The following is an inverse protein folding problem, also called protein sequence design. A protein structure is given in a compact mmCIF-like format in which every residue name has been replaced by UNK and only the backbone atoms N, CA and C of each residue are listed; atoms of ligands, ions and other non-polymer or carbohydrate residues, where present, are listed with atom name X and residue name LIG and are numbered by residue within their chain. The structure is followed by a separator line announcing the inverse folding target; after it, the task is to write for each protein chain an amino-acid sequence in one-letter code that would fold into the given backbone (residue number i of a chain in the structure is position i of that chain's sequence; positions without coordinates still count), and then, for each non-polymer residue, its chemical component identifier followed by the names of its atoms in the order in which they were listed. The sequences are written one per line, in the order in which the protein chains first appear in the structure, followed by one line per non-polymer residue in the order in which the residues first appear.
data_IF_064412528386
#
_entry.id   IF_064412528386
#
_cell.length_a   1.000
_cell.length_b   1.000
_cell.length_c   1.000
_cell.angle_alpha   90.00
_cell.angle_beta   90.00
_cell.angle_gamma   90.00
#
_symmetry.space_group_name_H-M   'P 1'
#
loop_
_entity.id
_entity.type
_entity.pdbx_description
1 polymer ?
#
# COMPACT_ATOMS: atom_id res chain seq x y z
N UNK A 1 -0.91 8.69 -1.75
CA UNK A 1 0.21 9.10 -1.05
C UNK A 1 -0.59 9.23 0.37
N UNK A 2 0.29 8.31 1.29
CA UNK A 2 -0.20 8.51 2.58
C UNK A 2 0.41 9.94 3.55
N UNK A 3 -0.17 10.50 4.13
CA UNK A 3 0.05 11.65 4.72
C UNK A 3 -0.22 11.85 6.55
N UNK A 4 0.41 12.26 7.06
CA UNK A 4 -0.44 13.07 8.78
C UNK A 4 -0.41 11.68 9.57
N UNK A 5 0.56 10.59 9.50
CA UNK A 5 1.48 9.76 10.39
C UNK A 5 1.31 10.01 11.87
N UNK A 6 0.37 10.60 11.89
CA UNK A 6 0.65 11.32 14.05
C UNK A 6 -0.10 9.85 14.65
N UNK A 7 -0.97 9.39 14.19
CA UNK A 7 -1.94 8.02 15.00
C UNK A 7 -1.52 6.68 13.88
N UNK A 8 -1.88 5.78 15.53
CA UNK A 8 -1.80 4.72 14.73
C UNK A 8 -2.70 4.37 13.78
N UNK A 9 -2.29 3.54 12.63
CA UNK A 9 -3.46 3.14 11.64
C UNK A 9 -3.32 1.92 10.97
N UNK A 10 -4.20 1.40 10.51
CA UNK A 10 -4.21 -0.08 9.70
C UNK A 10 -5.37 0.38 8.59
N UNK A 11 -4.57 -0.03 7.37
CA UNK A 11 -5.20 0.22 5.64
C UNK A 11 -4.87 -0.84 5.34
N UNK A 12 -6.32 -1.48 4.59
CA UNK A 12 -5.97 -2.74 3.74
C UNK A 12 -6.74 -2.57 2.37
N UNK A 13 -5.19 -2.78 1.60
CA UNK A 13 -5.54 -2.54 0.29
C UNK A 13 -5.46 -3.81 -0.69
N UNK A 14 -6.60 -3.93 -1.68
CA UNK A 14 -6.84 -5.24 -1.91
C UNK A 14 -6.53 -5.08 -3.84
N UNK A 15 -5.46 -5.45 -4.10
CA UNK A 15 -4.86 -5.02 -5.95
C UNK A 15 -5.52 -6.41 -6.64
N UNK A 16 -6.37 -6.11 -7.71
CA UNK A 16 -6.50 -6.52 -8.76
C UNK A 16 -5.60 -6.49 -10.04
N UNK A 17 -4.56 -8.03 -10.13
CA UNK A 17 -3.53 -7.78 -11.39
C UNK A 17 -4.10 -9.30 -12.18
N UNK A 18 -3.78 -9.39 -13.43
CA UNK A 18 -3.62 -10.22 -14.34
C UNK A 18 -2.71 -11.16 -13.61
N UNK A 19 -3.07 -12.97 -14.09
CA UNK A 19 -2.12 -14.03 -13.72
C UNK A 19 -0.49 -13.70 -13.59
N UNK A 20 0.31 -14.17 -12.65
CA UNK A 20 1.33 -13.16 -12.33
C UNK A 20 1.76 -14.61 -13.28
N UNK A 21 2.98 -13.89 -14.65
CA UNK A 21 3.40 -14.54 -15.47
C UNK A 21 5.04 -15.12 -14.50
N UNK A 22 5.51 -16.52 -14.00
CA UNK A 22 6.77 -17.06 -13.76
C UNK A 22 7.83 -16.15 -14.46
N UNK A 23 8.37 -15.24 -13.55
CA UNK A 23 9.62 -14.90 -14.18
C UNK A 23 11.57 -15.60 -13.21
N UNK A 24 11.49 -16.87 -13.81
CA UNK A 24 12.86 -17.23 -13.72
C UNK A 24 14.17 -16.69 -14.09
N UNK A 25 14.48 -16.31 -12.58
CA UNK A 25 16.20 -15.59 -12.80
C UNK A 25 17.19 -15.09 -14.02
N UNK A 26 17.43 -13.92 -13.79
CA UNK A 26 19.39 -13.84 -13.80
C UNK A 26 19.88 -13.08 -12.48
N UNK A 27 20.79 -14.07 -12.67
CA UNK A 27 21.99 -13.93 -11.61
C UNK A 27 22.84 -12.66 -11.35
N UNK A 28 23.28 -12.89 -10.06
CA UNK A 28 24.22 -11.63 -9.45
C UNK A 28 25.62 -12.15 -10.07
N UNK A 29 26.59 -11.01 -10.14
CA UNK A 29 27.97 -10.96 -9.64
C UNK A 29 28.51 -10.15 -8.87
N UNK A 30 29.28 -10.85 -7.93
CA UNK A 30 29.93 -9.73 -6.86
C UNK A 30 31.22 -9.21 -7.22
N UNK A 31 32.05 -8.67 -7.11
CA UNK A 31 33.48 -8.83 -6.98
C UNK A 31 34.27 -7.74 -6.21
N UNK A 32 34.56 -8.90 -5.02
CA UNK A 32 35.87 -8.13 -3.95
C UNK A 32 37.59 -7.54 -4.99
N UNK A 33 38.20 -6.17 -4.31
CA UNK A 33 39.48 -6.40 -3.82
C UNK A 33 40.08 -4.62 -3.25
N UNK A 34 39.99 -5.12 -2.14
CA UNK A 34 41.37 -4.54 -0.97
C UNK A 34 41.32 -3.49 -1.03
N UNK A 35 42.08 -2.81 0.14
CA UNK A 35 42.34 -1.60 0.32
C UNK A 35 43.41 -1.13 0.40
N UNK A 36 44.26 0.26 0.17
CA UNK A 36 45.46 0.64 0.56
C UNK A 36 45.63 1.88 2.09
N UNK A 37 46.28 1.74 2.58
CA UNK A 37 46.38 3.04 4.01
C UNK A 37 46.74 4.00 2.98
N UNK A 38 46.75 5.51 3.71
CA UNK A 38 47.68 6.12 3.94
C UNK A 38 47.24 6.89 5.18
N UNK A 39 48.13 7.48 5.92
CA UNK A 39 47.97 8.19 7.27
C UNK A 39 47.91 10.01 6.70
N UNK A 40 47.05 10.27 7.48
CA UNK A 40 46.78 11.65 7.40
C UNK A 40 46.18 12.21 8.78
N UNK A 41 46.61 12.82 9.17
CA UNK A 41 46.59 14.01 11.03
C UNK A 41 44.85 14.01 11.30
N UNK A 42 44.23 13.61 11.97
CA UNK A 42 42.88 13.58 13.11
C UNK A 42 42.76 14.86 12.76
N UNK A 43 41.87 15.82 12.02
CA UNK A 43 40.90 16.86 11.87
C UNK A 43 39.90 15.69 12.12
N UNK A 44 38.87 15.60 13.58
CA UNK A 44 37.63 14.89 13.51
C UNK A 44 36.74 15.20 13.08
N UNK A 45 36.34 15.28 11.44
CA UNK A 45 35.31 15.80 10.74
C UNK A 45 33.77 14.75 11.18
N UNK A 46 32.88 14.92 11.50
CA UNK A 46 31.60 14.30 11.73
C UNK A 46 31.76 13.10 10.74
N UNK A 47 32.22 11.77 11.19
CA UNK A 47 31.51 10.64 10.41
C UNK A 47 30.84 10.62 9.06
N UNK A 48 31.00 10.42 7.74
CA UNK A 48 30.15 10.89 6.87
C UNK A 48 28.92 9.76 6.85
N UNK A 49 27.79 10.41 6.71
CA UNK A 49 26.53 9.27 7.20
C UNK A 49 26.68 7.95 6.02
N UNK A 50 26.68 7.08 6.68
CA UNK A 50 26.43 5.30 6.20
C UNK A 50 25.16 4.95 6.03
N UNK A 51 24.14 5.52 4.73
CA UNK A 51 22.78 5.03 4.17
C UNK A 51 22.49 3.39 4.15
N UNK A 52 24.03 2.88 3.95
CA UNK A 52 23.65 1.42 3.55
C UNK A 52 23.84 0.68 4.66
N UNK A 53 24.55 1.02 5.87
CA UNK A 53 24.77 0.84 7.55
C UNK A 53 23.26 0.70 7.48
N UNK A 54 22.77 1.73 7.62
CA UNK A 54 21.77 2.37 8.55
C UNK A 54 20.27 1.54 8.04
N UNK A 55 20.39 1.27 6.70
CA UNK A 55 19.23 0.31 5.99
C UNK A 55 19.58 -1.25 6.46
N UNK A 56 20.65 -1.76 6.76
CA UNK A 56 21.13 -3.37 7.14
C UNK A 56 20.53 -3.44 8.67
N UNK A 57 21.12 -2.21 9.44
CA UNK A 57 20.38 -2.00 10.64
C UNK A 57 19.10 -2.44 11.17
N UNK A 58 18.42 -1.49 10.64
CA UNK A 58 16.85 -1.74 10.57
C UNK A 58 16.16 -3.33 10.23
N UNK A 59 17.18 -3.84 8.89
CA UNK A 59 16.46 -5.28 8.28
C UNK A 59 17.24 -6.09 9.33
N UNK A 60 18.41 -5.98 10.20
CA UNK A 60 18.50 -7.07 10.65
C UNK A 60 17.66 -6.73 12.35
N UNK A 61 16.96 -6.16 12.22
CA UNK A 61 15.60 -6.07 13.37
C UNK A 61 14.68 -7.34 13.45
N UNK A 62 14.23 -7.47 12.10
CA UNK A 62 12.98 -8.42 11.52
C UNK A 62 11.45 -7.79 12.20
N UNK A 63 12.29 -6.07 12.84
CA UNK A 63 10.63 -5.62 13.83
C UNK A 63 9.90 -4.81 13.35
N UNK A 64 10.63 -4.29 11.63
CA UNK A 64 10.19 -3.37 11.20
C UNK A 64 9.77 -2.06 11.48
N UNK A 65 9.46 -0.93 11.48
CA UNK A 65 8.87 0.35 12.02
C UNK A 65 8.39 -0.09 13.46
N UNK A 66 7.34 -0.43 13.23
CA UNK A 66 6.36 -0.81 14.49
C UNK A 66 7.53 -1.71 15.93
N UNK A 67 8.62 -2.28 15.32
CA UNK A 67 9.93 -2.21 15.93
C UNK A 67 10.44 -1.26 16.82
N UNK A 68 10.58 -0.30 15.98
CA UNK A 68 11.68 0.95 16.04
C UNK A 68 10.84 2.10 17.19
N UNK A 69 9.58 1.79 16.88
CA UNK A 69 8.77 2.71 17.80
C UNK A 69 8.27 1.76 19.05
N UNK A 70 8.47 0.11 18.81
CA UNK A 70 8.57 -0.05 20.34
C UNK A 70 10.14 -0.62 21.54
N UNK A 71 11.25 0.31 20.67
CA UNK A 71 11.91 0.42 21.35
C UNK A 71 12.29 1.95 21.78
N UNK A 72 11.32 2.83 21.43
CA UNK A 72 11.29 4.13 22.20
C UNK A 72 11.98 5.26 21.05
N UNK A 73 11.98 5.04 20.46
CA UNK A 73 12.60 5.66 19.19
C UNK A 73 11.60 7.13 19.25
N UNK A 74 12.96 8.58 19.86
CA UNK A 74 12.29 9.52 19.52
C UNK A 74 12.36 10.53 18.77
N UNK A 75 13.05 10.23 18.26
CA UNK A 75 13.41 10.84 16.44
C UNK A 75 13.59 9.99 15.12
N UNK A 76 13.07 10.29 14.52
CA UNK A 76 13.25 9.76 12.61
C UNK A 76 14.21 9.13 12.25
N UNK A 77 14.94 8.10 12.18
CA UNK A 77 15.98 7.78 11.46
C UNK A 77 15.98 8.42 10.32
N UNK A 78 17.59 8.70 9.97
CA UNK A 78 17.87 9.45 8.30
C UNK A 78 17.33 8.73 7.31
N UNK A 79 17.08 7.24 6.92
CA UNK A 79 16.40 6.72 6.04
C UNK A 79 14.92 6.94 5.83
N UNK A 80 14.38 7.72 6.57
CA UNK A 80 13.15 7.80 6.80
C UNK A 80 12.68 9.39 6.56
N UNK A 81 14.05 9.75 6.16
CA UNK A 81 13.86 11.69 6.23
C UNK A 81 13.53 12.08 4.57
N UNK A 82 12.25 12.58 4.64
CA UNK A 82 12.48 13.41 3.28
C UNK A 82 13.18 14.60 3.38
N UNK A 83 13.93 14.88 1.63
CA UNK A 83 14.80 15.65 1.60
C UNK A 83 13.82 17.20 2.33
N UNK A 84 14.87 17.88 2.69
CA UNK A 84 14.62 19.66 2.72
C UNK A 84 13.33 19.86 2.05
N UNK A 85 12.60 20.35 2.27
CA UNK A 85 11.16 20.87 1.61
C UNK A 85 11.75 22.19 0.42
N UNK A 86 12.43 22.47 0.49
CA UNK A 86 13.14 23.65 -0.76
C UNK A 86 12.98 23.11 -1.98
N UNK A 87 12.83 21.67 -2.26
CA UNK A 87 12.98 21.38 -3.46
C UNK A 87 11.45 20.71 -3.79
N UNK A 88 10.83 20.93 -3.14
CA UNK A 88 9.32 20.41 -3.35
C UNK A 88 7.96 21.79 -3.56
N UNK A 89 8.48 22.62 -2.26
CA UNK A 89 7.77 23.72 -2.34
C UNK A 89 7.92 25.36 -3.32
N UNK A 90 9.00 24.90 -3.78
CA UNK A 90 8.92 25.45 -5.19
C UNK A 90 7.72 25.49 -6.34
N UNK A 91 7.10 24.46 -6.01
CA UNK A 91 5.71 24.80 -7.55
C UNK A 91 4.37 24.71 -6.73
N UNK A 92 3.92 24.70 -4.83
CA UNK A 92 2.61 25.39 -4.79
C UNK A 92 2.69 26.83 -4.12
N UNK A 93 2.01 27.58 -4.59
CA UNK A 93 1.46 28.62 -3.97
C UNK A 93 0.49 28.40 -2.78
N UNK A 94 0.35 29.20 -1.22
CA UNK A 94 -0.90 28.87 -0.67
C UNK A 94 -2.34 28.98 -1.77
N UNK A 95 -2.34 28.41 -2.37
CA UNK A 95 -4.33 27.88 -2.68
C UNK A 95 -5.15 27.66 -1.80
N UNK A 96 -6.29 28.24 -1.75
CA UNK A 96 -7.77 27.90 -1.22
C UNK A 96 -7.74 26.29 -1.44
N UNK A 97 -8.42 25.43 -0.17
CA UNK A 97 -8.60 24.24 0.25
C UNK A 97 -9.41 23.94 -1.32
N UNK A 98 -9.26 22.86 -2.16
CA UNK A 98 -9.96 22.38 -3.63
C UNK A 98 -11.06 21.94 -2.71
N UNK A 99 -12.58 22.44 -3.04
CA UNK A 99 -13.86 22.50 -3.15
C UNK A 99 -14.16 21.37 -3.77
N UNK A 100 -13.33 20.28 -4.47
CA UNK A 100 -13.60 19.04 -4.74
C UNK A 100 -13.28 17.96 -3.85
N UNK A 101 -14.55 17.55 -4.27
CA UNK A 101 -14.48 15.62 -2.92
C UNK A 101 -14.60 14.72 -3.64
N UNK A 102 -13.71 13.86 -3.17
CA UNK A 102 -13.80 12.43 -3.62
C UNK A 102 -15.22 11.60 -4.21
N UNK A 103 -15.47 11.45 -5.46
CA UNK A 103 -17.29 11.11 -5.40
C UNK A 103 -17.57 9.85 -4.80
N UNK A 104 -18.55 9.49 -4.02
CA UNK A 104 -19.15 8.83 -3.55
C UNK A 104 -20.44 8.27 -4.13
N UNK A 105 -20.69 6.62 -4.55
CA UNK A 105 -21.48 5.78 -4.89
C UNK A 105 -22.11 4.93 -4.39
N UNK A 106 -22.69 4.95 -4.36
CA UNK A 106 -24.23 3.69 -3.57
C UNK A 106 -24.16 2.80 -4.42
N UNK A 107 -23.25 1.48 -4.53
CA UNK A 107 -23.79 0.52 -5.35
C UNK A 107 -24.96 0.09 -5.50
N UNK A 108 -25.69 0.20 -4.06
CA UNK A 108 -26.72 -0.71 -3.69
C UNK A 108 -28.10 0.12 -4.79
N UNK A 109 -27.83 1.15 -5.37
CA UNK A 109 -28.50 2.10 -6.31
C UNK A 109 -29.39 1.33 -7.45
N UNK A 110 -29.93 1.92 -8.28
CA UNK A 110 -30.36 1.55 -9.50
C UNK A 110 -28.76 1.83 -10.63
N UNK A 111 -28.71 0.90 -11.30
CA UNK A 111 -27.63 0.10 -12.20
C UNK A 111 -27.32 1.22 -13.05
N UNK A 112 -28.36 1.77 -14.03
CA UNK A 112 -28.09 2.79 -14.68
C UNK A 112 -27.52 3.74 -14.42
N UNK A 113 -27.45 4.07 -12.93
CA UNK A 113 -27.41 5.56 -12.60
C UNK A 113 -25.78 4.89 -12.20
N UNK A 114 -25.68 3.62 -11.10
CA UNK A 114 -24.60 3.49 -10.83
C UNK A 114 -23.06 3.29 -11.94
N UNK A 115 -23.61 2.94 -13.25
CA UNK A 115 -22.73 2.84 -14.12
C UNK A 115 -22.06 4.10 -14.63
N UNK A 116 -23.09 5.09 -14.61
CA UNK A 116 -23.20 6.22 -15.46
C UNK A 116 -21.83 7.30 -14.16
N UNK A 117 -22.39 7.16 -13.29
CA UNK A 117 -21.49 7.59 -11.43
C UNK A 117 -20.19 7.06 -11.68
N UNK A 118 -20.08 5.76 -12.00
CA UNK A 118 -19.02 4.99 -11.97
C UNK A 118 -17.90 5.60 -13.36
N UNK A 119 -18.56 5.64 -14.48
CA UNK A 119 -17.94 5.94 -16.00
C UNK A 119 -17.28 7.18 -15.48
N UNK A 120 -18.19 8.11 -15.16
CA UNK A 120 -17.69 9.39 -14.86
C UNK A 120 -16.54 9.97 -13.60
N UNK A 121 -16.40 9.27 -12.11
CA UNK A 121 -15.48 9.23 -11.20
C UNK A 121 -13.89 8.49 -12.22
N UNK A 122 -14.37 7.15 -12.37
CA UNK A 122 -13.10 6.86 -13.30
C UNK A 122 -12.66 7.56 -13.76
N UNK A 123 -13.52 8.32 -14.96
CA UNK A 123 -12.51 9.22 -15.96
C UNK A 123 -11.97 10.25 -15.79
N UNK A 124 -12.65 11.05 -14.51
CA UNK A 124 -12.40 12.43 -13.90
C UNK A 124 -11.44 12.36 -13.28
N UNK A 125 -11.72 11.74 -12.12
CA UNK A 125 -10.71 11.59 -10.98
C UNK A 125 -10.02 9.87 -10.76
N UNK A 126 -10.07 9.12 -11.92
CA UNK A 126 -9.44 8.01 -11.06
C UNK A 126 -9.75 7.17 -9.61
N UNK A 127 -10.75 7.87 -9.21
CA UNK A 127 -10.81 7.87 -7.53
C UNK A 127 -12.19 7.62 -7.27
N UNK A 128 -13.05 7.14 -6.47
CA UNK A 128 -14.48 7.12 -5.95
C UNK A 128 -14.29 6.84 -4.35
N UNK A 129 -15.55 7.09 -3.63
CA UNK A 129 -15.84 6.02 -2.71
C UNK A 129 -17.59 5.65 -2.88
N UNK A 130 -17.36 4.14 -2.21
CA UNK A 130 -18.33 2.92 -2.44
C UNK A 130 -18.88 2.75 -1.03
N UNK A 131 -20.37 2.64 -1.47
CA UNK A 131 -21.40 2.43 -0.12
C UNK A 131 -22.26 1.57 -0.83
N UNK A 132 -23.25 0.46 -0.27
CA UNK A 132 -23.90 -0.13 -0.33
C UNK A 132 -23.54 -1.70 -1.28
N UNK A 133 -22.05 -1.97 -0.94
CA UNK A 133 -21.25 -2.63 -1.42
C UNK A 133 -21.11 -4.36 -1.18
N UNK A 134 -22.41 -4.89 -0.24
CA UNK A 134 -22.37 -5.83 0.28
C UNK A 134 -21.72 -6.75 1.28
N UNK A 135 -20.32 -6.15 1.29
CA UNK A 135 -19.33 -6.98 2.10
C UNK A 135 -19.81 -6.36 3.34
N UNK A 136 -20.18 -7.90 4.37
CA UNK A 136 -20.59 -7.22 5.85
C UNK A 136 -19.65 -6.15 6.70
N UNK A 137 -19.94 -5.27 7.78
CA UNK A 137 -19.27 -4.91 8.18
C UNK A 137 -18.42 -5.11 9.43
N UNK A 138 -19.02 -6.94 10.07
CA UNK A 138 -18.40 -7.36 10.75
C UNK A 138 -16.91 -8.34 9.49
N UNK A 139 -17.07 -8.60 8.63
CA UNK A 139 -15.71 -9.06 8.22
C UNK A 139 -14.78 -7.63 7.87
N UNK A 140 -15.06 -6.80 7.39
CA UNK A 140 -14.41 -5.14 7.59
C UNK A 140 -13.92 -4.96 8.45
N UNK A 141 -14.87 -5.10 9.71
CA UNK A 141 -14.28 -4.84 10.88
C UNK A 141 -13.04 -6.02 11.75
N UNK A 142 -13.30 -7.09 11.67
CA UNK A 142 -12.48 -8.61 11.82
C UNK A 142 -11.05 -8.07 11.16
N UNK A 143 -11.48 -7.79 9.59
CA UNK A 143 -10.33 -7.99 9.06
C UNK A 143 -9.23 -6.91 9.25
N UNK A 144 -9.25 -5.34 9.67
CA UNK A 144 -8.76 -4.59 10.40
C UNK A 144 -8.18 -4.75 11.57
N UNK A 145 -8.97 -5.70 12.85
CA UNK A 145 -8.67 -6.11 13.97
C UNK A 145 -7.62 -6.62 13.75
N UNK A 146 -7.84 -7.92 13.01
CA UNK A 146 -6.84 -8.59 12.71
C UNK A 146 -5.57 -8.69 12.33
N UNK A 147 -5.75 -7.58 11.24
CA UNK A 147 -4.39 -6.96 10.51
C UNK A 147 -3.31 -5.72 11.55
N UNK A 148 -4.27 -5.40 12.59
CA UNK A 148 -3.69 -4.67 13.97
C UNK A 148 -3.09 -5.81 15.19
N UNK A 149 -3.48 -6.59 15.20
CA UNK A 149 -3.63 -7.69 16.25
C UNK A 149 -1.52 -8.29 15.64
N UNK A 150 -1.87 -8.41 14.04
CA UNK A 150 -0.35 -9.23 13.59
C UNK A 150 0.57 -7.84 13.57
N UNK A 151 0.45 -6.88 13.77
CA UNK A 151 1.35 -5.50 13.67
C UNK A 151 1.55 -5.27 14.79
N UNK A 152 0.93 -5.81 15.85
CA UNK A 152 1.09 -5.11 17.39
C UNK A 152 1.80 -6.12 18.46
N UNK A 153 1.77 -7.31 17.88
CA UNK A 153 2.52 -8.60 18.03
C UNK A 153 3.98 -8.38 18.24
N UNK A 154 4.66 -8.89 19.39
CA UNK A 154 6.60 -8.55 19.38
C UNK A 154 6.90 -9.17 17.72
N UNK A 155 7.45 -8.16 17.35
CA UNK A 155 8.69 -8.81 15.74
C UNK A 155 10.08 -8.71 17.11
N UNK A 156 10.88 -9.06 16.14
CA UNK A 156 12.36 -9.73 16.09
C UNK A 156 12.88 -10.56 15.88
N UNK A 157 14.04 -11.33 16.19
CA UNK A 157 14.60 -12.04 16.44
C UNK A 157 13.69 -13.41 16.96
N UNK A 158 13.69 -14.64 16.71
CA UNK A 158 13.10 -15.23 17.82
C UNK A 158 11.38 -15.26 17.77
N UNK A 159 10.51 -14.09 17.12
CA UNK A 159 9.13 -13.84 17.26
C UNK A 159 8.38 -14.64 16.15
N UNK A 160 7.22 -14.93 16.08
CA UNK A 160 6.53 -16.00 15.39
C UNK A 160 6.36 -14.93 14.27
N UNK A 161 6.10 -13.45 14.39
CA UNK A 161 6.72 -12.37 13.24
C UNK A 161 7.58 -11.91 12.54
N UNK A 162 8.07 -12.35 12.71
CA UNK A 162 9.76 -12.37 12.21
C UNK A 162 9.81 -13.67 11.15
N UNK A 163 9.44 -14.68 11.72
CA UNK A 163 9.74 -15.93 10.43
C UNK A 163 8.56 -15.19 9.08
N UNK A 164 7.62 -14.52 8.87
CA UNK A 164 7.13 -14.00 7.90
C UNK A 164 7.96 -13.12 7.27
N UNK A 165 9.11 -12.07 8.07
CA UNK A 165 9.98 -10.95 7.79
C UNK A 165 10.98 -11.50 5.94
N UNK A 166 10.30 -10.92 4.73
CA UNK A 166 10.94 -11.48 3.90
C UNK A 166 10.63 -10.12 2.81
N UNK A 167 11.51 -10.02 1.66
CA UNK A 167 11.60 -9.87 0.47
C UNK A 167 11.35 -10.09 -1.00
N UNK A 168 11.40 -11.45 -0.61
CA UNK A 168 11.50 -12.26 -1.59
C UNK A 168 10.36 -12.21 -2.57
N UNK A 169 9.83 -11.92 -3.90
CA UNK A 169 9.46 -12.13 -4.64
C UNK A 169 7.89 -13.03 -4.69
N UNK A 170 8.59 -14.31 -4.36
CA UNK A 170 8.33 -15.34 -5.15
C UNK A 170 6.82 -15.75 -3.72
N UNK A 171 7.21 -15.05 -2.45
CA UNK A 171 6.34 -15.65 -1.53
C UNK A 171 5.73 -15.23 -1.50
N UNK A 172 4.27 -16.05 -1.29
CA UNK A 172 3.02 -15.63 -1.32
C UNK A 172 2.33 -14.93 0.01
N UNK A 173 3.10 -15.27 1.18
CA UNK A 173 2.92 -14.68 2.23
C UNK A 173 4.04 -14.28 3.37
N UNK A 174 4.69 -12.99 3.02
CA UNK A 174 5.34 -12.14 3.85
C UNK A 174 5.01 -10.82 4.65
N UNK A 175 6.16 -10.34 5.49
CA UNK A 175 6.22 -8.98 6.11
C UNK A 175 7.11 -8.45 5.80
N UNK A 176 6.78 -7.03 5.78
CA UNK A 176 8.80 -5.77 5.70
C UNK A 176 8.23 -4.90 5.95
N UNK A 177 8.92 -4.24 6.14
CA UNK A 177 9.13 -2.75 6.55
C UNK A 177 9.58 -2.41 5.04
N UNK A 178 8.84 -1.49 4.20
CA UNK A 178 9.26 -1.08 2.30
C UNK A 178 9.61 -2.40 1.68
N UNK A 179 8.97 -2.75 0.69
CA UNK A 179 9.28 -3.57 -0.09
C UNK A 179 10.51 -3.28 -1.24
N UNK A 180 10.78 -2.41 -1.38
CA UNK A 180 11.93 -1.14 -2.35
C UNK A 180 12.83 -0.99 -1.02
N UNK A 181 12.99 -1.49 -0.02
CA UNK A 181 13.96 -0.65 1.22
C UNK A 181 15.31 0.06 0.60
N UNK A 182 16.09 -1.41 -0.41
CA UNK A 182 17.61 -0.88 -0.60
C UNK A 182 17.73 0.09 -2.35
N UNK A 183 16.46 0.09 -2.41
CA UNK A 183 15.90 0.86 -3.99
C UNK A 183 15.51 2.27 -3.92
N UNK A 184 14.34 2.47 -3.10
CA UNK A 184 14.06 3.97 -2.66
C UNK A 184 14.89 4.50 -2.33
N UNK A 185 15.28 5.97 -2.42
CA UNK A 185 16.01 7.27 -1.84
C UNK A 185 15.33 7.27 -0.70
N UNK A 186 13.53 7.04 0.14
CA UNK A 186 13.74 7.15 0.91
C UNK A 186 13.09 6.23 1.37
N UNK A 187 12.85 5.67 2.77
CA UNK A 187 12.02 4.75 3.14
C UNK A 187 10.79 5.69 3.99
N UNK A 188 9.19 4.89 3.43
CA UNK A 188 8.28 5.07 4.22
C UNK A 188 8.19 4.39 5.48
N UNK A 189 7.44 5.50 6.47
CA UNK A 189 7.40 4.56 7.78
C UNK A 189 6.15 4.19 7.99
N UNK A 190 6.22 2.81 7.50
CA UNK A 190 5.42 1.93 7.25
C UNK A 190 5.89 0.38 7.33
N UNK A 191 5.01 -0.63 7.90
CA UNK A 191 4.97 -2.18 7.52
C UNK A 191 3.89 -2.58 6.79
N UNK A 192 4.17 -3.52 6.66
CA UNK A 192 3.23 -4.32 5.41
C UNK A 192 3.48 -5.76 5.64
N UNK A 193 1.86 -6.49 6.15
CA UNK A 193 1.84 -7.81 5.76
C UNK A 193 1.32 -7.98 4.02
N UNK A 194 2.13 -8.95 3.46
CA UNK A 194 1.52 -9.24 2.09
C UNK A 194 1.25 -10.38 1.70
N UNK A 195 0.52 -10.37 1.22
CA UNK A 195 -0.55 -12.11 0.72
C UNK A 195 -0.83 -11.86 -0.67
N UNK A 196 -0.60 -12.82 -1.30
CA UNK A 196 -1.07 -13.37 -2.56
C UNK A 196 -2.31 -14.35 -2.25
N UNK A 197 -3.56 -13.88 -2.96
CA UNK A 197 -4.81 -14.49 -2.37
C UNK A 197 -5.23 -15.10 -3.67
N UNK A 198 -4.69 -15.22 -5.10
CA UNK A 198 -5.19 -15.55 -6.58
C UNK A 198 -4.02 -15.06 -7.45
N UNK A 199 -3.59 -16.49 -8.12
CA UNK A 199 -4.74 -17.55 -8.43
C UNK A 199 -4.34 -18.78 -7.70
N UNK A 200 -3.58 -18.63 -6.96
CA UNK A 200 -2.84 -19.91 -6.20
C UNK A 200 -2.89 -19.05 -4.36
N UNK A 201 -4.14 -19.06 -3.90
CA UNK A 201 -3.94 -18.90 -2.45
C UNK A 201 -3.06 -19.74 -1.64
N UNK A 202 -2.50 -18.98 -0.47
CA UNK A 202 -1.43 -19.80 0.31
C UNK A 202 -2.31 -20.82 1.29
N UNK A 203 -1.80 -21.88 1.36
CA UNK A 203 -2.11 -22.72 2.47
C UNK A 203 -2.67 -22.13 3.85
N UNK A 204 -3.58 -22.95 4.87
CA UNK A 204 -4.15 -21.88 5.91
C UNK A 204 -2.81 -22.03 6.57
N UNK A 205 -2.03 -23.14 6.78
CA UNK A 205 -1.23 -23.17 7.59
C UNK A 205 -0.07 -22.19 7.52
N UNK A 206 -0.05 -21.25 6.04
CA UNK A 206 0.99 -20.56 5.86
C UNK A 206 0.40 -19.30 6.19
N UNK A 207 -0.42 -19.07 6.47
CA UNK A 207 -0.58 -17.27 7.21
C UNK A 207 -0.97 -16.99 8.62
N UNK A 208 -0.54 -15.98 9.25
CA UNK A 208 -0.39 -15.98 10.14
C UNK A 208 -1.29 -16.35 11.29
N UNK A 209 -1.90 -17.27 12.20
CA UNK A 209 -2.94 -17.26 12.90
C UNK A 209 -4.10 -16.87 13.49
N UNK A 210 -3.05 -15.31 14.08
CA UNK A 210 -3.80 -14.23 14.49
C UNK A 210 -4.51 -13.47 13.10
N UNK A 211 -4.41 -13.74 11.97
CA UNK A 211 -5.27 -12.84 11.33
C UNK A 211 -5.58 -13.75 9.84
N UNK A 212 -5.66 -15.01 10.10
CA UNK A 212 -5.80 -15.79 8.87
C UNK A 212 -7.01 -16.01 8.41
N UNK A 213 -7.99 -16.61 9.40
CA UNK A 213 -9.70 -16.81 8.81
C UNK A 213 -10.16 -15.27 8.87
N UNK A 214 -9.86 -14.66 9.13
CA UNK A 214 -10.46 -13.14 9.11
C UNK A 214 -10.08 -12.58 7.73
N UNK A 215 -8.81 -12.81 7.22
CA UNK A 215 -8.02 -12.19 6.13
C UNK A 215 -8.76 -13.42 4.95
N UNK A 216 -8.72 -14.25 5.12
CA UNK A 216 -9.60 -15.44 4.10
C UNK A 216 -11.02 -14.73 3.98
N UNK A 217 -11.76 -14.75 4.36
CA UNK A 217 -13.23 -14.59 4.86
C UNK A 217 -13.07 -13.08 3.88
N UNK A 218 -12.29 -11.71 4.07
CA UNK A 218 -12.08 -10.50 3.80
C UNK A 218 -11.50 -10.90 2.42
N UNK A 219 -10.59 -11.74 2.07
CA UNK A 219 -10.27 -12.00 0.61
C UNK A 219 -11.05 -12.35 -0.19
N UNK A 220 -12.35 -13.53 0.13
CA UNK A 220 -13.25 -13.84 -0.47
C UNK A 220 -14.27 -12.97 -0.98
N UNK A 221 -14.65 -11.78 0.72
CA UNK A 221 -15.20 -10.76 0.30
C UNK A 221 -15.29 -9.85 -0.90
N UNK A 222 -14.01 -9.31 -0.95
CA UNK A 222 -13.34 -8.29 -1.24
C UNK A 222 -13.21 -8.91 -2.78
N UNK A 223 -13.01 -10.21 -3.00
CA UNK A 223 -12.94 -10.66 -4.45
C UNK A 223 -13.83 -10.22 -4.98
N UNK A 224 -15.27 -10.70 -4.44
CA UNK A 224 -16.67 -10.41 -5.14
C UNK A 224 -17.11 -9.32 -4.91
N UNK A 225 -16.35 -8.45 -4.73
CA UNK A 225 -16.75 -6.67 -4.84
C UNK A 225 -16.09 -6.23 -5.64
N UNK A 226 -14.65 -7.01 -5.75
CA UNK A 226 -13.80 -7.07 -7.10
C UNK A 226 -14.82 -7.03 -9.01
N UNK A 227 -14.89 -8.27 -8.45
CA UNK A 227 -15.70 -8.73 -9.80
C UNK A 227 -17.22 -8.01 -10.28
N UNK A 228 -17.67 -7.47 -9.43
CA UNK A 228 -18.85 -6.66 -9.62
C UNK A 228 -18.52 -5.31 -10.14
N UNK A 229 -17.49 -5.04 -9.76
CA UNK A 229 -16.59 -3.61 -9.86
C UNK A 229 -16.48 -3.76 -12.07
N UNK A 230 -15.68 -4.62 -11.92
CA UNK A 230 -15.31 -5.10 -13.65
C UNK A 230 -16.60 -5.01 -13.58
N UNK A 231 -17.60 -5.92 -13.69
CA UNK A 231 -18.95 -5.65 -14.37
C UNK A 231 -19.62 -4.38 -14.72
N UNK A 232 -19.24 -3.16 -13.61
CA UNK A 232 -20.05 -1.74 -13.39
C UNK A 232 -18.65 -1.12 -14.61
N UNK A 233 -17.70 -1.45 -14.67
CA UNK A 233 -16.80 -0.40 -15.03
C UNK A 233 -16.70 -1.24 -16.65
N UNK A 234 -17.28 -2.33 -17.14
CA UNK A 234 -17.20 -2.97 -18.54
C UNK A 234 -18.41 -2.11 -18.87
N UNK A 235 -19.38 -1.82 -18.33
CA UNK A 235 -20.96 -1.36 -18.52
C UNK A 235 -20.36 0.19 -19.10
N UNK A 236 -19.51 0.79 -18.02
CA UNK A 236 -19.05 1.93 -18.21
C UNK A 236 -18.58 2.24 -19.51
N UNK A 237 -17.65 1.74 -20.17
CA UNK A 237 -16.81 1.43 -21.34
C UNK A 237 -17.73 1.13 -22.38
N UNK A 238 -19.15 0.77 -22.42
CA UNK A 238 -20.12 0.38 -23.35
C UNK A 238 -20.18 -0.74 -23.98
N UNK A 239 -19.18 -1.53 -23.09
CA UNK A 239 -19.01 -3.19 -23.45
C UNK A 239 -19.49 -4.47 -22.58
N UNK A 240 -19.86 -5.48 -23.07
CA UNK A 240 -19.93 -6.55 -22.21
C UNK A 240 -20.29 -6.06 -20.46
N UNK A 241 -20.71 -6.14 -19.83
CA UNK A 241 -20.83 -6.72 -18.31
C UNK A 241 -19.62 -7.71 -17.87
N UNK A 242 -19.10 -8.69 -18.58
CA UNK A 242 -18.52 -10.06 -18.75
C UNK A 242 -17.21 -9.43 -19.19
N UNK A 243 -16.72 -8.40 -20.30
CA UNK A 243 -15.65 -8.03 -20.82
C UNK A 243 -14.27 -7.46 -19.93
N UNK A 244 -14.34 -7.28 -19.24
CA UNK A 244 -12.95 -6.81 -18.17
C UNK A 244 -12.42 -8.01 -17.49
N UNK A 245 -13.69 -9.34 -17.10
CA UNK A 245 -13.37 -11.04 -16.68
C UNK A 245 -12.75 -11.11 -17.75
N UNK A 246 -13.86 -11.25 -19.20
CA UNK A 246 -13.23 -12.48 -20.28
C UNK A 246 -11.96 -12.42 -20.55
N UNK A 247 -11.06 -10.39 -20.60
CA UNK A 247 -9.85 -10.68 -20.88
C UNK A 247 -8.78 -11.18 -19.73
N UNK A 248 -9.26 -11.73 -18.43
CA UNK A 248 -8.37 -12.03 -17.46
C UNK A 248 -7.93 -11.13 -16.47
N UNK A 249 -8.96 -9.67 -16.60
CA UNK A 249 -8.68 -8.75 -15.31
C UNK A 249 -8.49 -8.91 -14.38
N UNK A 250 -9.19 -10.16 -13.61
CA UNK A 250 -9.33 -10.46 -11.93
C UNK A 250 -8.83 -11.49 -11.81
N UNK A 251 -8.11 -12.54 -12.39
CA UNK A 251 -7.53 -13.28 -12.57
C UNK A 251 -6.48 -13.07 -10.86
N UNK A 252 -5.67 -12.13 -10.72
CA UNK A 252 -4.94 -11.75 -9.67
C UNK A 252 -5.33 -11.29 -8.15
N UNK A 253 -5.58 -11.49 -7.21
CA UNK A 253 -5.52 -10.85 -6.00
C UNK A 253 -4.33 -11.01 -5.10
N UNK A 254 -4.28 -9.83 -4.92
CA UNK A 254 -3.09 -9.21 -3.42
C UNK A 254 -3.67 -8.61 -2.39
N UNK A 255 -3.57 -8.66 -1.05
CA UNK A 255 -4.13 -8.11 -0.42
C UNK A 255 -2.61 -7.40 0.53
N UNK A 256 -2.88 -6.16 0.31
CA UNK A 256 -1.61 -5.45 1.06
C UNK A 256 -2.14 -5.07 2.44
N UNK A 257 -1.68 -5.08 3.92
CA UNK A 257 -2.20 -5.19 5.17
C UNK A 257 -1.21 -4.53 5.76
N UNK A 258 -1.31 -2.72 5.09
CA UNK A 258 -0.48 -1.75 5.28
C UNK A 258 -0.66 -1.70 6.93
N UNK A 259 -0.05 -1.06 8.00
CA UNK A 259 0.41 -0.49 9.02
C UNK A 259 0.99 0.91 9.14
N UNK A 260 0.77 1.84 9.66
CA UNK A 260 1.59 2.88 9.56
C UNK A 260 1.71 3.30 11.63
N UNK A 261 2.57 2.96 12.43
CA UNK A 261 3.13 3.21 13.87
C UNK A 261 3.09 4.88 14.08
N UNK A 262 2.65 5.38 14.61
CA UNK A 262 2.86 6.53 15.55
C UNK A 262 4.19 7.06 15.23
N UNK A 263 4.26 8.10 14.46
CA UNK A 263 5.83 8.55 14.12
C UNK A 263 6.09 9.75 14.87
N UNK A 264 7.18 10.12 15.55
CA UNK A 264 7.75 10.81 16.00
C UNK A 264 7.67 12.43 15.78
N UNK A 265 7.87 12.68 14.50
CA UNK A 265 8.54 13.42 13.33
C UNK A 265 7.91 13.34 12.49
N UNK A 266 6.55 13.49 12.70
CA UNK A 266 5.47 13.23 10.86
C UNK A 266 6.33 14.38 10.27
N UNK A 267 6.36 15.31 10.31
CA UNK A 267 7.34 16.84 8.98
C UNK A 267 8.03 16.29 8.30
N UNK A 268 8.84 14.84 8.96
CA UNK A 268 9.74 14.78 8.26
C UNK A 268 9.57 12.96 7.81
N UNK A 269 8.70 12.40 7.24
CA UNK A 269 8.68 11.01 7.10
C UNK A 269 7.34 11.04 6.58
N UNK A 270 7.38 10.48 5.60
CA UNK A 270 5.77 9.89 4.86
C UNK A 270 5.59 8.32 5.32
N UNK A 271 4.25 8.16 5.30
CA UNK A 271 3.56 6.93 5.30
C UNK A 271 3.44 6.08 4.15
N UNK A 272 3.48 6.73 2.63
CA UNK A 272 3.83 5.92 1.68
C UNK A 272 3.72 6.87 1.24
N UNK A 273 4.95 7.19 -0.14
CA UNK A 273 5.49 7.85 -0.94
C UNK A 273 4.37 7.79 -2.24
N UNK A 274 4.28 9.03 -3.21
CA UNK A 274 3.60 9.42 -4.40
C UNK A 274 3.85 8.17 -5.14
N UNK A 275 3.23 7.56 -5.52
CA UNK A 275 2.96 6.67 -6.59
C UNK A 275 1.71 6.20 -7.49
N UNK A 276 2.11 5.69 -8.25
CA UNK A 276 0.56 5.04 -9.38
C UNK A 276 0.70 3.52 -9.17
N UNK A 277 -0.42 2.80 -8.52
CA UNK A 277 -0.89 1.51 -9.22
C UNK A 277 -0.59 1.28 -9.88
N UNK A 278 -0.02 -0.48 -9.86
CA UNK A 278 0.42 -1.16 -10.88
C UNK A 278 -0.51 -2.43 -11.62
N UNK A 279 -1.53 -1.87 -11.51
CA UNK A 279 -2.55 -3.49 -10.99
C UNK A 279 -3.81 -2.88 -12.18
N UNK A 280 -5.07 -3.30 -12.28
CA UNK A 280 -5.83 -2.63 -13.02
C UNK A 280 -6.96 -1.94 -11.58
N UNK A 281 -7.62 -2.29 -10.89
CA UNK A 281 -8.15 -2.16 -10.05
C UNK A 281 -7.87 -2.46 -8.39
N UNK A 282 -7.75 -1.02 -7.83
CA UNK A 282 -7.31 -1.37 -5.82
C UNK A 282 -8.80 -1.15 -4.96
N UNK A 283 -9.31 -1.66 -4.09
CA UNK A 283 -10.26 -1.36 -3.03
C UNK A 283 -9.30 -1.35 -1.62
N UNK A 284 -9.65 0.07 -1.52
CA UNK A 284 -9.00 0.31 -0.13
C UNK A 284 -9.74 0.37 0.82
N UNK A 285 -9.61 -0.49 1.53
CA UNK A 285 -9.96 0.15 3.26
C UNK A 285 -9.40 0.45 4.33
N UNK A 286 -10.03 1.50 4.86
CA UNK A 286 -9.01 3.01 5.37
C UNK A 286 -9.85 2.27 7.20
N UNK A 287 -9.16 3.01 8.02
CA UNK A 287 -9.86 3.17 9.12
C UNK A 287 -10.55 4.79 9.56
N UNK A 288 -10.81 5.25 10.28
CA UNK A 288 -11.61 6.65 10.59
C UNK A 288 -10.62 7.70 11.10
N UNK A 289 -9.06 7.31 10.51
CA UNK A 289 -8.26 8.70 11.26
C UNK A 289 -8.02 9.62 9.74
N UNK A 290 -7.97 8.45 8.48
CA UNK A 290 -7.90 9.39 7.40
C UNK A 290 -5.83 9.77 7.23
N UNK A 291 -5.88 10.58 6.53
CA UNK A 291 -4.00 10.82 5.64
C UNK A 291 -3.77 10.63 4.95
N UNK A 292 -4.81 9.49 3.71
CA UNK A 292 -4.32 9.15 2.16
C UNK A 292 -4.99 10.64 1.54
N UNK A 293 -4.23 10.93 0.84
CA UNK A 293 -4.18 11.92 -0.29
C UNK A 293 -4.13 11.69 -1.54
N UNK A 294 -4.82 12.45 -2.65
CA UNK A 294 -4.62 11.21 -3.91
C UNK A 294 -3.98 13.24 -4.75
N UNK A 295 -3.87 12.80 -5.88
CA UNK A 295 -3.21 13.78 -6.62
C UNK A 295 -4.37 13.91 -8.08
N UNK A 296 -5.37 15.29 -7.77
CA UNK A 296 -6.25 15.61 -8.70
C UNK A 296 -5.97 17.15 -9.50
N UNK A 297 -5.88 17.19 -10.49
CA UNK A 297 -5.50 18.40 -11.19
C UNK A 297 -4.45 18.85 -10.70
N UNK A 298 -3.02 18.61 -10.48
CA UNK A 298 -2.11 18.85 -9.92
C UNK A 298 -2.05 19.50 -8.50
N UNK A 299 -2.81 19.00 -7.67
CA UNK A 299 -3.48 19.59 -6.38
C UNK A 299 -3.71 18.43 -5.64
N UNK A 300 -3.36 17.73 -4.19
CA UNK A 300 -3.28 16.68 -3.40
C UNK A 300 -4.71 17.40 -2.56
N UNK A 301 -5.00 16.06 -2.59
CA UNK A 301 -6.73 15.72 -2.05
C UNK A 301 -6.84 14.99 -0.92
N UNK A 302 -7.40 15.49 0.32
CA UNK A 302 -7.81 14.67 1.22
C UNK A 302 -8.76 13.76 0.94
N UNK A 303 -8.38 12.78 1.24
CA UNK A 303 -9.89 11.89 1.14
C UNK A 303 -10.97 11.25 2.81
N UNK A 304 -11.43 12.23 3.01
CA UNK A 304 -11.90 11.83 3.83
C UNK A 304 -12.46 10.63 4.47
N UNK A 305 -12.45 9.66 5.58
CA UNK A 305 -13.05 8.68 5.94
C UNK A 305 -14.31 8.31 5.72
N UNK A 306 -14.83 7.57 5.66
CA UNK A 306 -16.52 7.33 5.63
C UNK A 306 -16.83 6.14 6.05
N UNK A 307 -17.30 5.79 7.47
CA UNK A 307 -17.53 4.51 7.94
C UNK A 307 -18.30 3.64 7.11
N UNK A 308 -17.30 2.61 7.19
CA UNK A 308 -18.25 1.14 6.10
C UNK A 308 -17.78 1.46 4.67
N UNK A 309 -17.29 2.25 4.07
CA UNK A 309 -17.63 2.59 2.82
C UNK A 309 -15.22 1.95 2.09
N UNK A 310 -15.42 1.68 1.12
CA UNK A 310 -14.30 1.27 0.69
C UNK A 310 -13.59 2.52 -0.86
N UNK A 311 -12.62 2.74 -0.46
CA UNK A 311 -12.40 3.46 -1.44
C UNK A 311 -11.74 2.97 -2.81
N UNK A 312 -12.35 3.11 -4.14
CA UNK A 312 -11.59 2.35 -5.57
C UNK A 312 -10.51 3.30 -5.78
N UNK A 313 -9.51 2.87 -6.51
CA UNK A 313 -8.84 3.69 -7.73
C UNK A 313 -8.56 2.70 -8.93
N UNK A 314 -8.55 3.35 -9.65
CA UNK A 314 -8.30 2.75 -11.42
C UNK A 314 -6.74 2.53 -11.13
N UNK A 315 -6.09 1.79 -12.05
CA UNK A 315 -4.48 1.52 -12.06
C UNK A 315 -4.17 0.92 -13.12
N UNK A 316 -2.89 1.32 -13.68
CA UNK A 316 -2.60 1.74 -15.07
C UNK A 316 -2.73 0.64 -16.37
N UNK A 317 -2.53 -0.68 -15.29
CA UNK A 317 -3.16 -1.51 -16.45
C UNK A 317 -4.45 -1.47 -17.11
N UNK A 318 -5.03 -0.87 -16.51
CA UNK A 318 -6.91 -0.63 -16.46
C UNK A 318 -6.68 0.32 -17.70
N UNK A 319 -6.23 1.19 -17.12
CA UNK A 319 -6.06 2.81 -17.51
C UNK A 319 -5.78 2.52 -19.21
N UNK A 320 -4.62 1.83 -19.44
CA UNK A 320 -4.01 1.19 -20.77
C UNK A 320 -4.72 0.66 -21.36
N UNK A 321 -5.57 -0.23 -20.63
CA UNK A 321 -6.74 -0.79 -21.70
C UNK A 321 -7.74 -0.41 -22.21
N UNK A 322 -8.53 0.94 -21.58
CA UNK A 322 -9.55 2.16 -21.71
C UNK A 322 -9.03 2.64 -22.93
N UNK A 323 -7.95 2.98 -22.99
CA UNK A 323 -7.51 3.84 -24.20
C UNK A 323 -7.34 2.98 -25.24
N UNK A 324 -7.37 1.42 -25.81
CA UNK A 324 -7.56 0.34 -26.67
C UNK A 324 -8.84 0.58 -27.31
N UNK A 325 -9.86 0.71 -26.34
CA UNK A 325 -11.55 0.40 -26.34
C UNK A 325 -12.25 1.81 -26.69
#
# INVERSE_FOLDING_TARGET
MVKNITNERAIISTSRTRRPVSLTRLHQTTTHRQTQHDDVTMSIAPAAYDRTAELRALDATLAGVRGLVASGATHVPRIFRLPDPEEEEHQQAPQEPPSATVPMIDLGGDRAAVVDAVGRAAAEWGFFQVTGHGVPKEAMTAAVAAVRAFHDADGGEGSDKARFYSREPGKAVKYHCNFDLYQSPVANWRDTLYLRMAPDPPAADELPESCRDALFEYAKQVKNLGDRLFEVLSEALGLKPSYLTDIECNQGQIILAHYYPPCPQPELAIGTSRHSDSGFLTILLQDEIGGLQILHKDRWVDVTPIPGAFIINIADLLQSRSEEC
#
